data_IF_010723091566
#
_entry.id   IF_010723091566
#
_cell.length_a   1.000
_cell.length_b   1.000
_cell.length_c   1.000
_cell.angle_alpha   90.00
_cell.angle_beta   90.00
_cell.angle_gamma   90.00
#
_symmetry.space_group_name_H-M   'P 1'
#
loop_
_entity.id
_entity.type
_entity.pdbx_description
1 polymer ?
#
# COMPACT_ATOMS: atom_id res chain seq x y z
N UNK A 1 10.22 11.61 -18.29
CA UNK A 1 9.49 11.48 -19.32
C UNK A 1 9.59 13.28 -19.87
N UNK A 2 9.61 14.07 -21.01
CA UNK A 2 9.46 15.03 -21.55
C UNK A 2 8.69 15.31 -22.81
N UNK A 3 7.88 15.78 -22.30
CA UNK A 3 6.48 16.39 -23.72
C UNK A 3 6.84 17.61 -24.08
N UNK A 4 6.98 17.76 -25.59
CA UNK A 4 7.11 18.80 -26.69
C UNK A 4 5.35 18.82 -27.06
N UNK A 5 4.90 19.92 -26.96
CA UNK A 5 3.57 19.91 -27.08
C UNK A 5 3.31 21.03 -28.39
N UNK A 6 2.38 20.08 -29.32
CA UNK A 6 1.71 20.73 -30.69
C UNK A 6 3.30 21.21 -32.06
N UNK A 7 3.96 20.35 -31.48
CA UNK A 7 5.52 19.98 -32.63
C UNK A 7 4.65 19.62 -34.09
N UNK A 8 3.54 18.56 -33.49
CA UNK A 8 3.43 17.70 -34.70
C UNK A 8 4.77 17.12 -35.29
N UNK A 9 5.82 16.71 -34.70
CA UNK A 9 7.22 16.42 -35.01
C UNK A 9 6.75 14.42 -35.11
N UNK A 10 7.53 13.75 -36.01
CA UNK A 10 7.34 12.71 -36.76
C UNK A 10 8.27 12.08 -35.60
N UNK A 11 8.08 10.92 -34.64
CA UNK A 11 8.79 9.84 -33.97
C UNK A 11 9.85 9.31 -34.65
N UNK A 12 9.55 8.79 -35.90
CA UNK A 12 10.34 8.07 -36.44
C UNK A 12 11.85 8.92 -37.30
N UNK A 13 10.92 9.77 -37.75
CA UNK A 13 11.92 11.17 -38.12
C UNK A 13 13.22 11.65 -36.69
N UNK A 14 12.50 11.94 -35.50
CA UNK A 14 13.53 12.37 -35.25
C UNK A 14 14.71 10.97 -34.68
N UNK A 15 13.92 9.58 -34.35
CA UNK A 15 14.53 8.84 -33.63
C UNK A 15 16.37 8.21 -34.90
N UNK A 16 16.07 8.63 -36.40
CA UNK A 16 16.61 8.57 -37.23
C UNK A 16 17.51 9.19 -37.22
N UNK A 17 17.34 10.42 -36.91
CA UNK A 17 18.48 11.63 -36.88
C UNK A 17 19.69 11.50 -36.13
N UNK A 18 18.77 11.25 -34.29
CA UNK A 18 19.85 10.74 -33.55
C UNK A 18 19.80 9.07 -33.59
N UNK A 19 19.63 9.13 -34.62
CA UNK A 19 20.84 7.15 -34.85
C UNK A 19 21.88 7.38 -35.56
N UNK A 20 21.68 7.91 -36.56
CA UNK A 20 22.49 8.38 -37.68
C UNK A 20 23.55 9.69 -36.89
N UNK A 21 23.48 10.50 -36.20
CA UNK A 21 24.51 11.70 -35.64
C UNK A 21 25.34 10.93 -34.30
N UNK A 22 24.84 9.40 -33.37
CA UNK A 22 25.53 8.77 -32.98
C UNK A 22 26.26 7.86 -33.28
N UNK A 23 25.82 7.53 -34.50
CA UNK A 23 26.91 6.84 -35.41
C UNK A 23 28.29 7.39 -35.57
N UNK A 24 27.80 8.67 -36.48
CA UNK A 24 28.89 9.56 -36.60
C UNK A 24 30.05 10.11 -35.55
N UNK A 25 29.56 9.57 -34.49
CA UNK A 25 30.08 9.94 -33.65
C UNK A 25 30.94 8.56 -32.71
N UNK A 26 31.06 7.41 -32.96
CA UNK A 26 31.21 6.41 -32.39
C UNK A 26 30.24 5.32 -31.98
N UNK A 27 29.11 5.54 -31.95
CA UNK A 27 27.94 4.97 -30.85
C UNK A 27 27.55 3.69 -32.19
N UNK A 28 27.49 2.18 -31.67
CA UNK A 28 27.06 1.48 -32.32
C UNK A 28 25.37 1.66 -31.73
N UNK A 29 24.67 2.01 -32.98
CA UNK A 29 22.89 2.10 -32.75
C UNK A 29 22.40 0.86 -33.15
N UNK A 30 21.17 0.60 -33.09
CA UNK A 30 20.00 -0.04 -33.34
C UNK A 30 18.79 0.68 -33.51
N UNK A 31 18.18 1.12 -34.67
CA UNK A 31 16.29 1.95 -34.46
C UNK A 31 15.71 0.91 -34.62
N UNK A 32 14.58 0.81 -33.65
CA UNK A 32 13.39 0.09 -34.27
C UNK A 32 11.91 0.49 -34.13
N UNK A 33 11.65 0.92 -34.85
CA UNK A 33 10.40 1.90 -35.66
C UNK A 33 8.81 0.99 -35.43
N UNK A 34 8.17 1.64 -34.69
CA UNK A 34 6.55 1.39 -34.78
C UNK A 34 5.90 2.23 -35.43
N UNK A 35 4.29 1.85 -35.34
CA UNK A 35 3.69 2.95 -35.76
C UNK A 35 3.30 3.84 -34.73
N UNK A 36 3.81 4.31 -33.53
CA UNK A 36 3.57 5.21 -32.60
C UNK A 36 5.25 5.55 -32.13
N UNK A 37 5.37 4.69 -31.99
CA UNK A 37 7.20 4.73 -31.42
C UNK A 37 8.47 4.58 -32.15
N UNK A 38 9.42 5.11 -31.77
CA UNK A 38 10.54 5.07 -32.06
C UNK A 38 11.22 4.51 -30.42
N UNK A 39 12.52 3.43 -31.11
CA UNK A 39 12.89 3.56 -30.29
C UNK A 39 14.81 3.36 -30.40
N UNK A 40 15.80 4.52 -29.89
CA UNK A 40 17.10 4.74 -30.27
C UNK A 40 17.62 3.46 -29.50
N UNK A 41 18.49 2.54 -29.96
CA UNK A 41 19.22 1.69 -28.77
C UNK A 41 20.65 2.39 -29.24
N UNK A 42 21.59 2.30 -28.16
CA UNK A 42 23.27 2.86 -28.84
C UNK A 42 23.90 2.23 -27.45
N UNK A 43 25.07 1.76 -27.65
CA UNK A 43 26.33 1.46 -27.18
C UNK A 43 27.65 2.01 -27.52
N UNK A 44 28.29 2.58 -26.29
CA UNK A 44 29.73 3.35 -26.77
C UNK A 44 30.59 1.83 -25.89
N UNK A 45 31.81 1.20 -26.32
CA UNK A 45 32.80 0.33 -25.77
C UNK A 45 31.95 -0.83 -25.08
N UNK A 46 32.36 -0.99 -23.67
CA UNK A 46 31.90 -1.69 -22.86
C UNK A 46 30.60 -1.70 -22.41
N UNK A 47 30.88 -0.97 -21.27
CA UNK A 47 29.83 -0.35 -20.21
C UNK A 47 28.77 0.31 -20.22
N UNK A 48 28.91 1.20 -21.48
CA UNK A 48 28.05 2.63 -21.81
C UNK A 48 27.17 2.01 -22.81
N UNK A 49 26.01 1.92 -22.58
CA UNK A 49 24.61 1.60 -23.26
C UNK A 49 23.29 2.21 -22.49
N UNK A 50 22.73 1.93 -23.83
CA UNK A 50 21.27 2.83 -23.21
C UNK A 50 19.88 3.17 -24.55
N UNK A 51 18.92 3.61 -24.12
CA UNK A 51 17.75 3.37 -25.02
C UNK A 51 17.26 4.68 -25.02
N UNK A 52 16.73 5.42 -26.03
CA UNK A 52 15.65 6.88 -26.44
C UNK A 52 14.13 6.14 -26.46
N UNK A 53 13.53 6.91 -26.10
CA UNK A 53 11.87 6.19 -26.48
C UNK A 53 11.32 7.47 -26.95
N UNK A 54 10.97 7.61 -27.93
CA UNK A 54 10.29 8.38 -28.92
C UNK A 54 8.93 8.04 -29.17
N UNK A 55 7.65 9.01 -28.78
CA UNK A 55 6.41 8.43 -29.12
C UNK A 55 5.81 9.52 -29.39
N UNK A 56 4.83 9.47 -30.52
CA UNK A 56 3.85 10.65 -30.77
C UNK A 56 2.70 10.19 -30.43
N UNK A 57 1.94 11.63 -29.87
CA UNK A 57 0.54 11.66 -29.35
C UNK A 57 -0.13 13.07 -29.48
N UNK A 58 -1.27 12.74 -29.87
CA UNK A 58 -2.40 14.32 -30.57
C UNK A 58 -1.04 15.43 -30.77
N UNK A 59 -0.18 14.87 -32.01
CA UNK A 59 0.89 16.53 -32.13
C UNK A 59 1.69 16.66 -31.18
N UNK A 60 2.18 15.88 -30.35
CA UNK A 60 2.93 16.07 -29.12
C UNK A 60 4.09 14.57 -29.29
N UNK A 61 5.44 15.43 -29.21
CA UNK A 61 6.39 14.54 -28.92
C UNK A 61 6.60 14.00 -27.81
N UNK A 62 6.74 13.16 -27.59
CA UNK A 62 7.10 12.46 -25.66
C UNK A 62 8.27 12.02 -26.24
N UNK A 63 9.45 12.28 -25.44
CA UNK A 63 10.47 11.37 -24.91
C UNK A 63 10.48 10.81 -23.49
N UNK A 64 10.80 9.33 -23.51
CA UNK A 64 10.87 8.63 -22.33
C UNK A 64 12.03 7.83 -22.30
N UNK A 65 12.75 7.63 -21.40
CA UNK A 65 13.87 6.64 -20.60
C UNK A 65 14.98 7.41 -19.72
N UNK A 66 16.00 6.72 -19.80
CA UNK A 66 17.16 7.82 -19.08
C UNK A 66 17.89 7.85 -20.20
N UNK A 67 17.77 8.95 -20.37
CA UNK A 67 18.63 10.11 -21.40
C UNK A 67 20.13 10.50 -20.45
N UNK A 68 21.44 9.91 -20.93
CA UNK A 68 22.19 10.13 -20.14
C UNK A 68 23.02 11.79 -20.97
N UNK A 69 23.33 12.57 -20.25
CA UNK A 69 24.13 14.07 -20.31
C UNK A 69 24.96 13.61 -21.48
N UNK A 70 25.52 12.41 -21.79
CA UNK A 70 26.46 12.30 -23.20
C UNK A 70 25.69 12.09 -24.71
N UNK A 71 24.38 12.37 -24.43
CA UNK A 71 23.48 12.03 -25.29
C UNK A 71 22.38 12.95 -25.56
N UNK A 72 22.48 13.70 -24.90
CA UNK A 72 21.07 14.99 -24.65
C UNK A 72 21.71 15.81 -25.68
N UNK A 73 23.47 16.32 -25.89
CA UNK A 73 23.40 17.00 -27.36
C UNK A 73 23.02 16.79 -28.84
N UNK A 74 22.76 15.52 -28.86
CA UNK A 74 22.60 14.66 -30.10
C UNK A 74 21.10 14.87 -30.41
N UNK A 75 20.31 14.49 -29.20
CA UNK A 75 19.35 14.62 -28.75
C UNK A 75 18.66 15.69 -29.01
N UNK A 76 18.85 16.80 -28.82
CA UNK A 76 18.47 18.25 -29.01
C UNK A 76 18.97 18.89 -30.41
N UNK A 77 19.93 18.46 -30.77
CA UNK A 77 20.20 18.54 -32.27
C UNK A 77 19.25 18.16 -32.93
N UNK A 78 19.12 16.78 -32.82
CA UNK A 78 17.66 15.91 -33.60
C UNK A 78 16.36 16.31 -33.38
N UNK A 79 16.09 17.23 -31.94
CA UNK A 79 15.06 17.55 -31.86
C UNK A 79 14.81 19.02 -32.45
N UNK A 80 16.02 19.47 -32.28
CA UNK A 80 16.21 21.29 -33.12
C UNK A 80 15.84 21.22 -34.74
N UNK A 81 16.65 19.91 -35.30
CA UNK A 81 16.11 19.99 -36.65
C UNK A 81 14.58 19.31 -37.39
N UNK A 82 13.87 19.13 -36.23
CA UNK A 82 12.58 18.29 -36.37
C UNK A 82 11.74 19.30 -36.20
N UNK A 83 12.39 20.04 -35.61
CA UNK A 83 11.34 21.48 -34.76
C UNK A 83 10.67 22.34 -35.96
N UNK A 84 8.59 22.08 -36.61
CA UNK A 84 8.75 22.97 -37.49
C UNK A 84 8.77 24.80 -36.86
N UNK A 85 8.64 25.00 -35.49
CA UNK A 85 8.94 26.53 -35.31
C UNK A 85 10.20 26.09 -34.13
N UNK A 86 11.70 26.60 -34.77
CA UNK A 86 12.73 26.87 -33.97
C UNK A 86 12.73 27.92 -32.56
N UNK A 87 11.63 28.70 -32.47
CA UNK A 87 11.76 29.40 -31.80
C UNK A 87 11.03 29.23 -30.50
N UNK A 88 10.18 27.95 -30.45
CA UNK A 88 9.53 27.37 -29.38
C UNK A 88 10.36 26.27 -29.17
N UNK A 89 11.61 25.99 -29.87
CA UNK A 89 12.37 24.56 -28.88
C UNK A 89 12.78 25.05 -27.53
N UNK A 90 12.96 23.85 -26.96
CA UNK A 90 13.32 24.11 -25.51
C UNK A 90 14.29 22.85 -25.38
N UNK A 91 15.60 22.92 -24.94
CA UNK A 91 16.60 21.78 -24.34
C UNK A 91 16.19 20.96 -23.93
N UNK A 92 16.27 19.58 -23.96
CA UNK A 92 15.73 18.76 -23.00
C UNK A 92 15.70 18.75 -21.93
N UNK A 93 17.12 19.06 -21.23
CA UNK A 93 17.32 19.19 -19.77
C UNK A 93 16.59 20.87 -19.05
N UNK A 94 16.58 21.41 -19.80
CA UNK A 94 15.64 22.79 -19.31
C UNK A 94 13.84 22.37 -19.72
N UNK A 95 13.13 21.47 -20.40
CA UNK A 95 11.86 20.90 -20.32
C UNK A 95 11.66 19.85 -19.39
N UNK A 96 12.85 19.12 -19.09
CA UNK A 96 13.12 18.13 -17.87
C UNK A 96 12.81 19.02 -16.58
N UNK A 97 13.85 19.46 -16.23
CA UNK A 97 13.29 20.79 -15.45
C UNK A 97 11.97 21.28 -15.15
N UNK A 98 11.63 21.84 -15.94
CA UNK A 98 10.34 22.73 -16.37
C UNK A 98 9.25 21.92 -16.05
N UNK A 99 9.27 20.43 -16.45
CA UNK A 99 8.29 19.27 -15.88
C UNK A 99 8.18 18.86 -14.49
N UNK A 100 9.35 19.02 -14.53
CA UNK A 100 9.88 18.41 -12.79
C UNK A 100 9.43 19.82 -11.43
N UNK A 101 9.03 20.94 -12.00
CA UNK A 101 8.95 21.79 -11.33
C UNK A 101 7.69 22.42 -11.03
N UNK A 102 6.66 22.04 -12.68
CA UNK A 102 5.71 21.68 -12.48
C UNK A 102 4.86 20.74 -11.83
N UNK A 103 5.50 19.03 -11.91
CA UNK A 103 5.26 18.17 -11.03
C UNK A 103 5.65 18.93 -9.26
N UNK A 104 6.28 19.16 -9.78
CA UNK A 104 6.00 19.77 -7.73
C UNK A 104 5.31 20.54 -7.43
N UNK A 105 5.03 21.46 -7.89
CA UNK A 105 3.79 22.28 -7.62
C UNK A 105 2.90 21.57 -8.11
N UNK A 106 2.52 21.22 -8.99
CA UNK A 106 0.68 19.94 -8.69
C UNK A 106 1.10 18.88 -7.65
N UNK A 107 2.34 18.36 -7.03
CA UNK A 107 2.18 18.08 -5.80
C UNK A 107 2.08 18.62 -4.51
N UNK A 108 2.82 19.85 -4.87
CA UNK A 108 2.26 20.74 -3.35
C UNK A 108 0.88 21.75 -3.97
N UNK A 109 0.73 21.56 -4.56
CA UNK A 109 -0.57 22.33 -4.74
C UNK A 109 -1.97 20.79 -4.43
N UNK A 110 -1.64 19.30 -4.88
CA UNK A 110 -2.30 18.56 -3.61
C UNK A 110 -2.14 17.91 -2.95
N UNK A 111 -1.07 18.76 -1.97
CA UNK A 111 -0.70 18.12 -1.04
C UNK A 111 -1.45 19.79 -0.06
N UNK A 112 -1.39 21.06 -0.44
CA UNK A 112 -1.83 22.00 0.20
C UNK A 112 -3.73 22.07 0.46
N UNK A 113 -3.81 21.05 -0.77
CA UNK A 113 -5.39 20.45 -1.31
C UNK A 113 -6.26 19.31 -0.18
N UNK A 114 -4.74 18.36 0.42
CA UNK A 114 -4.98 17.73 0.90
C UNK A 114 -4.83 18.22 2.83
N UNK A 115 -3.48 19.38 2.63
CA UNK A 115 -3.56 19.98 4.05
C UNK A 115 -4.51 20.76 4.82
N UNK A 116 -5.74 20.81 4.05
CA UNK A 116 -6.83 22.14 4.69
C UNK A 116 -7.27 21.16 6.08
N UNK A 117 -6.98 20.75 6.98
CA UNK A 117 -7.53 19.44 7.86
C UNK A 117 -9.17 19.85 7.95
N UNK A 118 -10.05 18.98 7.51
CA UNK A 118 -11.33 19.51 8.01
C UNK A 118 -11.80 19.66 9.11
N UNK A 119 -12.09 20.96 8.88
CA UNK A 119 -12.72 21.47 10.15
C UNK A 119 -13.99 20.69 11.09
N UNK A 120 -13.57 19.38 11.46
CA UNK A 120 -14.76 18.91 12.43
C UNK A 120 -15.30 19.64 13.39
N UNK A 121 -16.56 19.56 12.56
CA UNK A 121 -17.29 20.49 13.94
C UNK A 121 -17.64 19.76 15.00
N UNK A 122 -17.49 20.30 16.20
CA UNK A 122 -18.05 19.61 17.43
C UNK A 122 -19.46 19.60 17.83
N UNK A 123 -20.29 18.07 17.33
CA UNK A 123 -21.67 18.34 17.10
C UNK A 123 -21.87 17.69 18.86
N UNK A 124 -22.24 18.73 19.76
CA UNK A 124 -22.69 18.57 21.19
C UNK A 124 -23.86 17.77 21.22
N UNK A 125 -24.74 17.97 20.24
CA UNK A 125 -26.23 17.37 20.60
C UNK A 125 -26.59 16.64 18.82
N UNK A 126 -27.37 15.62 19.33
CA UNK A 126 -28.20 14.75 18.03
C UNK A 126 -29.32 15.54 17.09
N UNK A 127 -28.56 15.70 15.80
CA UNK A 127 -29.12 16.58 14.34
C UNK A 127 -30.62 16.02 14.39
N UNK A 128 -31.36 14.67 14.92
CA UNK A 128 -32.47 13.79 15.26
C UNK A 128 -33.28 14.35 16.30
N UNK A 129 -32.53 13.47 17.26
CA UNK A 129 -33.53 13.71 18.86
C UNK A 129 -33.11 14.55 19.61
N UNK A 130 -31.64 15.49 19.41
CA UNK A 130 -31.31 16.52 20.47
C UNK A 130 -30.77 16.14 21.53
N UNK A 131 -31.24 14.86 21.66
CA UNK A 131 -29.79 14.27 22.84
C UNK A 131 -28.74 14.51 22.97
N UNK A 132 -27.98 14.83 24.25
CA UNK A 132 -26.03 14.98 23.93
C UNK A 132 -25.54 13.99 23.16
N UNK A 133 -24.80 14.46 22.60
CA UNK A 133 -23.96 13.12 21.89
C UNK A 133 -22.26 12.90 22.99
N UNK A 134 -21.86 12.03 23.47
CA UNK A 134 -20.66 11.30 24.52
C UNK A 134 -19.28 11.48 22.88
N UNK A 135 -18.59 12.67 23.10
CA UNK A 135 -17.72 12.65 21.97
C UNK A 135 -16.59 12.45 22.91
N UNK A 136 -16.39 11.24 23.34
CA UNK A 136 -15.89 10.28 23.77
C UNK A 136 -13.95 10.17 23.12
N UNK A 137 -13.10 10.99 23.18
CA UNK A 137 -12.01 11.04 22.28
C UNK A 137 -10.90 12.60 22.52
N UNK A 138 -9.65 12.49 22.44
CA UNK A 138 -8.53 13.42 22.20
C UNK A 138 -9.22 13.82 20.26
N UNK A 139 -9.51 12.94 19.38
CA UNK A 139 -9.08 12.87 18.28
C UNK A 139 -11.30 13.17 17.93
N UNK A 140 -11.30 14.31 17.10
CA UNK A 140 -12.78 14.33 17.13
C UNK A 140 -13.33 13.75 15.85
N UNK A 141 -14.17 12.60 16.34
CA UNK A 141 -14.51 11.74 15.06
C UNK A 141 -15.46 11.94 14.00
N UNK A 142 -15.45 12.01 12.77
CA UNK A 142 -16.33 12.22 11.92
C UNK A 142 -17.81 11.70 11.77
N UNK A 143 -18.41 10.18 12.32
CA UNK A 143 -19.26 10.10 12.32
C UNK A 143 -19.49 9.81 13.84
N UNK A 144 -20.71 9.82 14.32
CA UNK A 144 -21.30 10.21 15.74
C UNK A 144 -22.66 9.25 15.33
N UNK A 145 -23.00 7.89 16.12
CA UNK A 145 -23.60 7.31 16.63
C UNK A 145 -24.70 7.73 17.55
N UNK A 146 -25.98 8.11 17.65
CA UNK A 146 -26.56 8.66 18.70
C UNK A 146 -26.91 7.44 19.36
N UNK A 147 -26.66 7.27 21.07
CA UNK A 147 -26.84 6.78 21.88
C UNK A 147 -28.42 6.47 22.33
N UNK A 148 -29.11 7.72 21.85
CA UNK A 148 -30.28 7.41 22.44
C UNK A 148 -31.01 7.02 21.30
N UNK A 149 -30.80 7.45 19.94
CA UNK A 149 -32.28 7.11 18.53
C UNK A 149 -31.58 6.50 17.78
N UNK A 150 -29.89 5.71 17.66
CA UNK A 150 -29.14 5.58 16.64
C UNK A 150 -28.87 6.06 15.70
N UNK A 151 -29.61 7.82 15.61
CA UNK A 151 -29.28 8.10 14.02
C UNK A 151 -27.80 8.59 14.03
N UNK A 152 -27.16 8.43 12.88
CA UNK A 152 -25.95 8.79 12.22
C UNK A 152 -25.62 10.26 12.51
N UNK A 153 -24.57 10.72 13.24
CA UNK A 153 -24.38 12.02 13.07
C UNK A 153 -23.08 12.15 11.77
N UNK A 154 -23.08 13.34 11.10
CA UNK A 154 -22.16 13.72 10.08
C UNK A 154 -21.83 14.64 10.45
N UNK A 155 -20.35 14.91 11.35
CA UNK A 155 -19.74 16.03 11.94
C UNK A 155 -18.71 17.27 10.70
N UNK A 156 -18.76 16.09 9.54
CA UNK A 156 -18.39 16.68 8.12
C UNK A 156 -18.81 16.84 7.28
N UNK A 157 -19.74 17.81 6.63
CA UNK A 157 -20.44 17.76 6.11
C UNK A 157 -20.04 17.79 4.70
N UNK A 158 -18.62 17.60 3.93
CA UNK A 158 -18.11 17.14 2.77
C UNK A 158 -17.46 16.15 2.55
N UNK A 159 -18.42 15.15 3.79
CA UNK A 159 -17.94 13.62 3.27
C UNK A 159 -19.18 13.12 3.26
N UNK A 160 -19.87 12.09 2.18
CA UNK A 160 -20.85 11.48 2.46
C UNK A 160 -20.98 10.30 3.22
N UNK A 161 -22.16 10.06 4.15
CA UNK A 161 -22.33 8.97 4.61
C UNK A 161 -22.11 7.76 4.11
N UNK A 162 -20.86 6.75 4.30
CA UNK A 162 -20.84 5.53 4.05
C UNK A 162 -21.79 4.45 3.51
N UNK A 163 -21.39 3.51 3.26
CA UNK A 163 -22.72 2.05 3.90
C UNK A 163 -22.08 1.81 5.15
N UNK A 164 -23.01 1.64 5.95
CA UNK A 164 -22.72 1.20 7.62
C UNK A 164 -23.66 -0.20 7.47
N UNK A 165 -22.60 -1.54 8.59
CA UNK A 165 -23.08 -2.24 8.80
C UNK A 165 -22.67 -2.55 9.84
N UNK A 166 -22.97 -3.78 10.75
CA UNK A 166 -22.96 -4.58 11.99
C UNK A 166 -23.31 -5.82 11.90
N UNK A 167 -21.83 -6.77 12.68
CA UNK A 167 -22.24 -7.95 13.05
C UNK A 167 -22.85 -7.94 14.45
N UNK A 168 -23.27 -9.45 14.53
CA UNK A 168 -24.35 -9.72 15.86
C UNK A 168 -23.16 -10.41 16.51
N UNK A 169 -22.84 -10.34 18.16
CA UNK A 169 -22.19 -11.11 18.27
C UNK A 169 -22.92 -12.21 18.97
N UNK A 170 -21.73 -13.36 19.09
CA UNK A 170 -22.12 -14.65 19.41
C UNK A 170 -21.72 -14.60 20.88
N UNK A 171 -22.20 -16.00 21.19
CA UNK A 171 -21.54 -16.30 23.05
C UNK A 171 -20.66 -16.75 22.67
N UNK A 172 -19.15 -16.84 22.93
CA UNK A 172 -18.32 -17.54 22.92
C UNK A 172 -17.19 -17.09 23.98
N UNK A 173 -16.73 -18.14 24.06
CA UNK A 173 -15.49 -18.36 25.50
C UNK A 173 -14.54 -17.91 25.08
N UNK A 174 -14.22 -16.65 24.91
CA UNK A 174 -13.27 -15.27 25.06
C UNK A 174 -11.67 -16.17 25.77
N UNK A 175 -11.52 -16.71 26.98
CA UNK A 175 -11.20 -16.87 27.58
C UNK A 175 -10.36 -18.37 26.94
N UNK A 176 -10.92 -19.35 26.45
CA UNK A 176 -10.74 -20.44 26.06
C UNK A 176 -10.56 -20.70 24.78
N UNK A 177 -10.55 -19.70 23.93
CA UNK A 177 -10.40 -19.22 22.70
C UNK A 177 -9.38 -18.49 23.13
N UNK A 178 -8.43 -17.93 23.81
CA UNK A 178 -7.24 -16.84 24.22
C UNK A 178 -6.41 -18.46 24.37
N UNK A 179 -6.86 -19.23 25.65
CA UNK A 179 -5.76 -20.22 26.01
C UNK A 179 -5.66 -20.60 24.33
N UNK A 180 -6.65 -21.27 23.40
CA UNK A 180 -5.77 -22.21 22.04
C UNK A 180 -5.32 -21.20 21.50
N UNK A 181 -5.52 -19.73 21.71
CA UNK A 181 -4.13 -19.01 20.75
C UNK A 181 -2.78 -19.20 21.40
N UNK A 182 -2.70 -19.13 22.37
CA UNK A 182 -1.31 -19.08 23.45
C UNK A 182 -0.79 -20.89 22.86
N UNK A 183 -1.40 -21.33 23.43
CA UNK A 183 -1.25 -23.11 23.03
C UNK A 183 -0.29 -22.99 21.82
N UNK A 184 -0.82 -22.25 20.89
CA UNK A 184 -0.15 -22.52 19.33
C UNK A 184 1.16 -21.99 19.34
N UNK A 185 1.44 -20.91 20.58
CA UNK A 185 2.74 -20.62 20.84
C UNK A 185 3.75 -21.53 20.68
N UNK A 186 5.43 -21.26 20.16
CA UNK A 186 6.44 -21.58 19.70
C UNK A 186 6.83 -21.89 21.41
N UNK A 187 6.92 -23.76 21.27
CA UNK A 187 7.34 -24.16 23.03
C UNK A 187 6.68 -23.72 23.99
N UNK A 188 5.44 -23.46 23.84
CA UNK A 188 4.31 -23.46 24.86
C UNK A 188 3.60 -24.59 25.03
N UNK A 189 3.59 -24.83 26.16
CA UNK A 189 2.61 -25.90 26.88
C UNK A 189 1.18 -25.51 26.81
N UNK A 190 0.14 -26.64 26.65
CA UNK A 190 -1.69 -26.35 27.36
C UNK A 190 -1.75 -26.03 28.61
N UNK A 191 -0.93 -26.66 29.55
CA UNK A 191 -0.53 -26.54 30.45
C UNK A 191 -0.29 -25.31 30.87
N UNK A 192 0.72 -24.93 30.64
CA UNK A 192 1.24 -23.37 31.20
C UNK A 192 0.15 -22.32 30.33
N UNK A 193 -0.42 -22.46 29.12
CA UNK A 193 -1.02 -21.66 28.21
C UNK A 193 -2.75 -20.94 29.33
N UNK A 194 -2.84 -22.75 29.85
CA UNK A 194 -4.16 -22.72 31.09
C UNK A 194 -3.95 -21.54 32.67
N UNK A 195 -2.31 -21.50 33.02
CA UNK A 195 -1.93 -20.94 33.98
C UNK A 195 -1.83 -19.82 33.33
N UNK A 196 -2.06 -18.90 32.51
CA UNK A 196 -1.70 -17.42 32.31
C UNK A 196 -2.74 -16.70 33.00
N UNK A 197 -2.56 -15.71 33.64
CA UNK A 197 -3.72 -14.96 34.33
C UNK A 197 -4.32 -13.86 33.15
N UNK A 198 -5.20 -14.11 32.37
CA UNK A 198 -5.87 -13.55 31.50
C UNK A 198 -7.05 -12.84 32.34
N UNK A 199 -7.09 -11.68 31.77
CA UNK A 199 -8.31 -10.55 31.63
C UNK A 199 -8.91 -10.09 30.51
N UNK A 200 -10.25 -9.70 30.17
CA UNK A 200 -10.68 -9.09 29.73
C UNK A 200 -10.52 -7.48 29.31
N UNK A 201 -10.17 -6.55 28.94
CA UNK A 201 -10.02 -5.37 28.63
C UNK A 201 -10.57 -4.52 27.80
N UNK A 202 -11.49 -5.44 27.13
CA UNK A 202 -12.13 -4.09 26.07
C UNK A 202 -13.03 -5.22 25.43
N UNK A 203 -14.29 -5.06 25.46
CA UNK A 203 -15.88 -5.36 24.92
C UNK A 203 -16.61 -5.04 24.56
N UNK A 204 -16.34 -4.45 23.00
CA UNK A 204 -16.82 -3.14 22.39
C UNK A 204 -16.82 -3.62 20.57
N UNK A 205 -18.25 -3.15 20.51
CA UNK A 205 -18.21 -2.82 19.02
C UNK A 205 -17.21 -1.85 18.10
N UNK A 206 -16.16 -2.60 17.36
CA UNK A 206 -15.08 -1.39 16.67
C UNK A 206 -15.38 -1.40 15.26
N UNK A 207 -15.52 0.11 14.64
CA UNK A 207 -15.88 0.14 13.28
C UNK A 207 -14.41 -0.28 12.76
N UNK A 208 -14.15 -1.11 11.77
CA UNK A 208 -13.60 -1.26 10.93
C UNK A 208 -14.18 -1.46 9.24
N UNK A 209 -13.16 -0.50 8.50
CA UNK A 209 -13.30 -0.20 6.98
C UNK A 209 -12.91 -1.84 6.26
N UNK A 210 -14.28 -2.29 5.47
CA UNK A 210 -13.93 -3.49 4.47
C UNK A 210 -13.59 -2.92 3.44
N UNK A 211 -12.37 -3.31 2.81
CA UNK A 211 -11.58 -2.21 1.42
C UNK A 211 -11.23 -3.33 0.93
N UNK A 212 -11.77 -3.50 -0.50
CA UNK A 212 -11.31 -4.24 -1.70
C UNK A 212 -10.62 -3.67 -2.53
N UNK A 213 -9.24 -4.35 -2.23
CA UNK A 213 -7.59 -3.50 -3.04
C UNK A 213 -6.96 -4.30 -4.58
N UNK A 214 -7.34 -4.02 -5.63
CA UNK A 214 -6.97 -4.81 -6.99
C UNK A 214 -5.36 -4.28 -7.19
N UNK A 215 -4.29 -4.75 -7.14
CA UNK A 215 -2.91 -5.08 -7.49
C UNK A 215 -2.64 -4.93 -8.72
N UNK A 216 -2.79 -4.44 -9.47
CA UNK A 216 -1.78 -4.78 -10.68
C UNK A 216 -0.63 -3.92 -11.13
N UNK A 217 0.53 -4.75 -12.05
CA UNK A 217 1.81 -4.09 -12.16
C UNK A 217 2.56 -5.61 -12.15
N UNK A 218 4.30 -5.01 -12.16
CA UNK A 218 5.45 -6.18 -11.90
C UNK A 218 6.21 -5.61 -11.23
N UNK A 219 6.73 -7.03 -10.57
CA UNK A 219 8.10 -7.00 -9.99
C UNK A 219 9.08 -7.37 -10.92
N UNK A 220 10.78 -6.64 -10.89
CA UNK A 220 11.60 -7.46 -11.58
C UNK A 220 12.35 -7.54 -10.10
N UNK A 221 13.44 -8.81 -9.86
CA UNK A 221 14.44 -9.15 -9.17
C UNK A 221 15.49 -10.09 -9.76
N UNK A 222 16.42 -9.94 -9.18
CA UNK A 222 17.70 -10.25 -9.32
C UNK A 222 18.11 -12.06 -8.87
N UNK A 223 18.44 -12.85 -9.84
CA UNK A 223 18.59 -14.38 -9.16
C UNK A 223 19.90 -14.55 -9.74
N UNK A 224 20.44 -14.70 -8.68
CA UNK A 224 22.28 -15.23 -8.41
C UNK A 224 21.66 -16.80 -9.18
N UNK A 225 22.69 -17.24 -10.34
CA UNK A 225 22.42 -18.60 -10.67
C UNK A 225 24.51 -18.59 -10.96
N UNK A 226 24.47 -19.87 -10.59
CA UNK A 226 25.61 -20.60 -9.73
C UNK A 226 25.99 -21.48 -10.60
N UNK A 227 27.30 -21.65 -11.81
CA UNK A 227 27.09 -22.54 -12.84
C UNK A 227 28.25 -22.96 -13.02
N UNK A 228 28.80 -24.36 -12.68
CA UNK A 228 30.46 -24.40 -12.64
C UNK A 228 30.14 -25.32 -14.03
N UNK A 229 31.46 -24.46 -14.70
CA UNK A 229 31.85 -24.88 -15.98
C UNK A 229 33.72 -25.33 -15.59
N UNK A 230 33.95 -26.74 -15.90
CA UNK A 230 34.97 -27.29 -15.37
C UNK A 230 35.53 -27.17 -14.45
N UNK A 231 36.62 -26.46 -13.89
CA UNK A 231 36.61 -26.24 -12.37
C UNK A 231 36.66 -24.61 -11.96
N UNK A 232 36.29 -24.17 -12.70
CA UNK A 232 35.86 -22.53 -12.37
C UNK A 232 34.03 -22.42 -12.16
N UNK A 233 33.95 -21.73 -10.77
CA UNK A 233 32.27 -21.37 -10.46
C UNK A 233 32.02 -20.18 -10.82
N UNK A 234 31.12 -19.94 -11.82
CA UNK A 234 30.67 -18.48 -12.36
C UNK A 234 29.25 -18.51 -11.49
N UNK A 235 29.13 -17.01 -11.11
CA UNK A 235 28.23 -16.64 -11.00
C UNK A 235 27.31 -15.71 -11.81
N UNK A 236 25.90 -16.31 -12.38
CA UNK A 236 25.75 -15.19 -13.30
C UNK A 236 24.21 -14.26 -12.54
N UNK A 237 23.82 -13.29 -12.87
CA UNK A 237 22.97 -12.34 -12.29
C UNK A 237 21.92 -12.44 -13.73
N UNK A 238 20.97 -13.06 -13.29
CA UNK A 238 19.59 -13.08 -14.16
C UNK A 238 18.43 -12.07 -13.71
N UNK A 239 17.96 -11.60 -14.13
CA UNK A 239 16.87 -10.32 -14.42
C UNK A 239 15.65 -11.23 -14.51
N UNK A 240 14.64 -11.49 -13.14
CA UNK A 240 13.36 -12.01 -13.25
C UNK A 240 11.98 -11.07 -12.98
N UNK A 241 11.29 -11.21 -14.26
CA UNK A 241 10.17 -10.14 -14.39
C UNK A 241 9.15 -11.13 -13.85
N UNK A 242 7.98 -10.83 -12.61
CA UNK A 242 6.95 -11.71 -12.29
C UNK A 242 5.62 -10.36 -12.52
N UNK A 243 4.88 -11.14 -13.16
CA UNK A 243 3.26 -9.93 -13.15
C UNK A 243 2.40 -10.01 -11.91
N UNK A 244 2.02 -8.73 -11.27
CA UNK A 244 0.95 -9.04 -10.25
C UNK A 244 -0.44 -8.89 -10.92
N UNK A 245 -1.39 -9.27 -10.49
CA UNK A 245 -2.44 -8.97 -10.99
C UNK A 245 -3.51 -10.03 -9.56
N UNK A 246 -3.37 -9.32 -8.67
CA UNK A 246 -3.93 -9.94 -7.36
C UNK A 246 -5.26 -8.94 -6.85
N UNK A 247 -6.08 -9.71 -6.04
CA UNK A 247 -6.87 -8.55 -5.19
C UNK A 247 -6.96 -9.13 -3.82
N UNK A 248 -7.38 -8.19 -2.81
CA UNK A 248 -7.37 -8.16 -1.53
C UNK A 248 -8.50 -7.91 -0.83
N UNK A 249 -9.06 -8.42 0.14
CA UNK A 249 -9.65 -7.97 1.44
C UNK A 249 -8.92 -7.25 2.16
N UNK A 250 -8.93 -6.06 2.92
CA UNK A 250 -7.91 -5.84 3.78
C UNK A 250 -8.65 -5.27 4.89
N UNK A 251 -9.18 -5.29 5.77
CA UNK A 251 -9.94 -4.98 6.68
C UNK A 251 -8.92 -3.76 8.32
N UNK A 252 -9.68 -2.59 7.84
CA UNK A 252 -8.78 -1.46 8.40
C UNK A 252 -9.79 -1.00 9.67
N UNK A 253 -9.39 -0.79 10.84
CA UNK A 253 -9.72 -0.33 11.98
C UNK A 253 -9.79 0.90 11.60
N UNK A 254 -11.02 1.59 11.64
CA UNK A 254 -11.40 3.08 11.93
C UNK A 254 -10.92 4.08 12.82
N UNK A 255 -9.93 3.60 13.45
CA UNK A 255 -9.21 4.68 14.47
C UNK A 255 -7.73 4.56 14.53
N UNK A 256 -7.45 6.03 14.75
CA UNK A 256 -6.07 6.18 14.86
C UNK A 256 -5.14 5.89 15.85
N UNK A 257 -5.39 5.44 16.94
CA UNK A 257 -4.36 4.85 17.85
C UNK A 257 -4.98 3.41 18.33
N UNK A 258 -6.05 2.61 17.15
CA UNK A 258 -5.47 1.65 17.70
C UNK A 258 -4.47 0.26 18.39
N UNK A 259 -4.64 -0.31 19.01
CA UNK A 259 -3.54 -1.11 19.84
C UNK A 259 -3.13 -2.07 18.47
N UNK A 260 -3.94 -2.24 17.76
CA UNK A 260 -3.57 -3.60 16.74
C UNK A 260 -4.31 -3.10 15.43
N UNK A 261 -3.52 -3.91 14.29
CA UNK A 261 -4.46 -3.74 13.10
C UNK A 261 -4.84 -5.52 13.10
N UNK A 262 -6.03 -5.80 11.96
CA UNK A 262 -6.56 -7.02 11.47
C UNK A 262 -5.27 -7.25 10.62
N UNK A 263 -4.79 -8.60 10.80
CA UNK A 263 -3.85 -9.17 9.91
C UNK A 263 -4.89 -9.96 8.65
N UNK A 264 -5.03 -9.10 7.52
CA UNK A 264 -5.66 -9.60 6.27
C UNK A 264 -5.62 -10.35 5.72
N UNK A 265 -4.63 -11.11 6.43
CA UNK A 265 -4.36 -12.22 5.45
C UNK A 265 -5.15 -13.70 6.02
N UNK A 266 -5.15 -13.22 7.52
CA UNK A 266 -5.54 -14.15 8.36
C UNK A 266 -6.90 -14.20 8.69
N UNK A 267 -7.25 -12.86 8.99
CA UNK A 267 -8.28 -12.69 8.95
C UNK A 267 -9.30 -11.96 8.38
N UNK A 268 -10.31 -12.46 7.96
CA UNK A 268 -11.56 -12.05 6.93
C UNK A 268 -13.09 -12.00 7.54
N UNK A 269 -13.74 -10.84 7.16
CA UNK A 269 -14.81 -10.22 8.03
C UNK A 269 -15.99 -11.15 7.19
N UNK A 270 -16.83 -11.68 8.19
CA UNK A 270 -17.97 -12.72 7.85
C UNK A 270 -19.24 -11.97 7.71
N UNK A 271 -18.87 -11.24 6.36
CA UNK A 271 -19.97 -10.44 6.02
C UNK A 271 -21.18 -11.00 5.55
N UNK A 272 -21.55 -12.27 5.55
CA UNK A 272 -22.40 -12.81 5.06
C UNK A 272 -23.63 -13.07 6.91
N UNK A 273 -23.22 -12.32 7.86
CA UNK A 273 -23.85 -12.26 8.87
C UNK A 273 -23.82 -11.10 9.35
N UNK A 274 -23.32 -9.73 8.63
CA UNK A 274 -24.23 -8.53 8.25
C UNK A 274 -25.39 -8.08 8.33
N UNK A 275 -25.71 -7.00 9.05
CA UNK A 275 -26.84 -6.37 9.05
C UNK A 275 -26.94 -4.86 9.18
N UNK A 276 -27.99 -4.64 8.94
CA UNK A 276 -28.02 -3.06 8.63
C UNK A 276 -27.59 -2.30 10.02
N UNK A 277 -27.06 -1.53 10.12
CA UNK A 277 -26.51 -0.53 11.18
C UNK A 277 -27.77 -0.04 12.44
N UNK A 278 -27.91 -0.27 13.72
CA UNK A 278 -28.61 -0.47 14.94
C UNK A 278 -27.76 0.15 16.20
N UNK A 279 -28.35 1.07 16.19
CA UNK A 279 -27.45 1.14 17.57
C UNK A 279 -27.48 0.05 18.62
N UNK A 280 -25.74 -0.18 19.41
CA UNK A 280 -25.95 -1.36 20.35
C UNK A 280 -24.88 -0.45 21.36
N UNK A 281 -25.20 -0.73 22.88
CA UNK A 281 -23.90 -0.13 23.90
C UNK A 281 -22.12 -0.25 23.71
N UNK A 282 -21.82 0.83 23.88
CA UNK A 282 -20.10 -0.02 23.76
C UNK A 282 -19.48 -0.14 22.06
N UNK A 283 -20.41 0.80 21.38
CA UNK A 283 -19.65 1.07 19.96
C UNK A 283 -18.73 2.39 20.03
N UNK A 284 -17.60 2.05 19.29
CA UNK A 284 -16.36 3.27 18.96
C UNK A 284 -16.80 3.86 18.31
N UNK A 285 -16.35 5.41 18.32
CA UNK A 285 -16.22 6.23 17.36
C UNK A 285 -15.42 6.01 16.15
N UNK A 286 -15.97 6.44 15.21
CA UNK A 286 -15.44 6.25 14.11
C UNK A 286 -14.39 8.04 13.90
N UNK A 287 -13.06 7.24 13.36
CA UNK A 287 -12.21 8.61 13.71
C UNK A 287 -11.27 8.69 12.33
N UNK A 288 -11.34 7.71 11.60
CA UNK A 288 -10.66 7.49 9.67
C UNK A 288 -11.51 7.82 9.21
N UNK A 289 -11.49 8.55 8.20
CA UNK A 289 -12.63 8.40 7.00
C UNK A 289 -12.05 7.26 5.42
N UNK A 290 -12.98 7.31 5.01
CA UNK A 290 -13.03 6.26 4.12
C UNK A 290 -11.36 6.46 2.94
N UNK A 291 -10.92 8.00 2.57
CA UNK A 291 -9.89 7.91 1.72
C UNK A 291 -8.64 7.87 2.95
N UNK A 292 -8.40 8.15 3.78
CA UNK A 292 -7.59 7.40 4.80
C UNK A 292 -7.27 6.11 5.33
N UNK A 293 -8.34 5.48 5.56
CA UNK A 293 -8.50 3.88 5.28
C UNK A 293 -8.33 3.18 4.33
N UNK A 294 -8.37 3.61 3.12
CA UNK A 294 -8.23 3.12 1.32
C UNK A 294 -6.75 3.61 1.42
N UNK A 295 -6.04 4.74 1.84
CA UNK A 295 -4.38 5.01 2.01
C UNK A 295 -3.24 3.63 2.56
N UNK A 296 -4.45 3.25 3.77
CA UNK A 296 -3.68 2.46 4.77
C UNK A 296 -3.87 1.17 3.84
N UNK A 297 -5.38 0.52 3.74
CA UNK A 297 -5.09 -0.35 2.72
C UNK A 297 -4.29 -0.98 1.37
N UNK A 298 -4.47 0.35 0.64
CA UNK A 298 -3.33 0.28 -0.42
C UNK A 298 -2.27 -0.33 -0.05
N UNK A 299 -1.47 0.56 1.01
CA UNK A 299 0.48 0.70 1.32
C UNK A 299 0.25 -0.60 2.26
N UNK A 300 -0.72 -1.37 3.01
CA UNK A 300 -0.42 -2.67 3.24
C UNK A 300 -0.48 -4.03 2.49
N UNK A 301 -1.40 -3.96 0.95
CA UNK A 301 -1.85 -4.48 0.26
C UNK A 301 -0.08 -4.61 -0.50
N UNK A 302 0.64 -3.31 -1.01
CA UNK A 302 1.70 -2.98 -1.11
C UNK A 302 3.11 -3.63 -0.50
N UNK A 303 3.14 -3.65 0.50
CA UNK A 303 3.89 -3.99 1.35
C UNK A 303 3.44 -5.61 1.49
N UNK A 304 2.28 -6.41 1.54
CA UNK A 304 2.37 -7.53 1.73
C UNK A 304 2.89 -8.45 0.31
N UNK A 305 2.85 -7.69 -0.49
CA UNK A 305 3.07 -8.21 -2.11
C UNK A 305 4.66 -8.05 -2.22
N UNK A 306 5.17 -6.84 -1.48
CA UNK A 306 6.58 -6.66 -1.23
C UNK A 306 7.47 -7.56 -0.75
N UNK A 307 7.04 -7.91 0.29
CA UNK A 307 7.67 -9.13 1.53
C UNK A 307 8.06 -10.26 0.49
N UNK A 308 7.28 -10.51 -0.50
CA UNK A 308 7.02 -11.57 -1.17
C UNK A 308 8.72 -12.28 -1.75
N UNK A 309 9.34 -10.83 -2.16
CA UNK A 309 10.33 -10.72 -3.08
C UNK A 309 11.47 -10.18 -2.42
N UNK A 310 12.63 -11.03 -2.81
CA UNK A 310 14.07 -11.14 -2.38
C UNK A 310 14.78 -9.95 -3.19
N UNK A 311 15.96 -8.90 -3.44
CA UNK A 311 16.41 -8.71 -4.44
C UNK A 311 15.80 -8.14 -5.81
N UNK A 312 14.61 -6.76 -4.86
CA UNK A 312 13.81 -6.32 -6.19
C UNK A 312 14.54 -5.38 -6.36
N UNK A 313 14.96 -5.24 -7.76
CA UNK A 313 15.13 -4.40 -8.50
C UNK A 313 14.36 -3.02 -8.98
N UNK A 314 13.14 -3.28 -9.48
CA UNK A 314 12.14 -2.38 -10.00
C UNK A 314 10.79 -3.55 -9.11
N UNK A 315 9.98 -2.28 -8.66
CA UNK A 315 8.85 -2.68 -7.94
C UNK A 315 7.66 -1.57 -8.32
N UNK A 316 7.09 -1.95 -9.60
CA UNK A 316 6.07 -1.17 -10.72
C UNK A 316 4.77 -1.77 -10.31
N UNK A 317 3.99 -2.11 -8.99
CA UNK A 317 2.90 -2.93 -8.51
C UNK A 317 1.99 -1.39 -8.05
N UNK A 318 0.71 -0.84 -8.85
CA UNK A 318 -0.12 -0.26 -8.19
C UNK A 318 -1.96 -1.13 -7.95
N UNK A 319 -2.15 0.35 -6.69
CA UNK A 319 -3.43 -0.44 -6.22
C UNK A 319 -4.17 0.14 -6.23
N UNK A 320 -5.34 0.02 -6.49
CA UNK A 320 -6.79 0.39 -6.81
C UNK A 320 -7.94 0.20 -5.77
N UNK A 321 -8.59 0.94 -5.33
CA UNK A 321 -9.85 0.25 -4.51
C UNK A 321 -10.98 -0.24 -5.63
N UNK A 322 -11.28 -1.39 -5.10
CA UNK A 322 -12.68 -1.78 -6.34
C UNK A 322 -13.94 -1.82 -5.82
N UNK A 323 -14.57 -1.08 -6.11
CA UNK A 323 -16.09 -0.83 -5.23
C UNK A 323 -16.15 0.15 -4.34
N UNK A 324 -17.04 0.42 -3.47
CA UNK A 324 -17.26 1.00 -2.17
C UNK A 324 -16.97 0.53 -1.15
N UNK A 325 -15.91 1.14 -0.62
CA UNK A 325 -15.96 0.77 1.13
C UNK A 325 -16.85 0.41 1.95
N UNK A 326 -17.07 -0.30 2.87
CA UNK A 326 -18.08 -0.45 3.73
C UNK A 326 -17.47 -0.28 5.15
N UNK A 327 -18.46 0.44 5.90
CA UNK A 327 -17.99 0.80 7.25
C UNK A 327 -18.85 -0.41 7.56
N UNK A 328 -18.26 -1.22 8.84
CA UNK A 328 -18.57 -2.42 9.39
C UNK A 328 -18.32 -2.02 11.23
N UNK A 329 -18.98 -2.30 12.30
CA UNK A 329 -18.96 -2.45 13.50
C UNK A 329 -18.66 -3.98 13.87
N UNK A 330 -17.89 -4.17 13.98
CA UNK A 330 -17.64 -6.16 14.27
C UNK A 330 -17.41 -5.68 16.36
N UNK A 331 -18.03 -6.47 16.60
CA UNK A 331 -17.87 -7.31 18.09
C UNK A 331 -16.62 -7.37 18.21
N UNK A 332 -15.80 -7.17 18.95
CA UNK A 332 -14.42 -7.37 19.33
C UNK A 332 -14.61 -7.59 20.92
N UNK A 333 -13.50 -8.35 21.33
CA UNK A 333 -12.82 -9.24 22.42
C UNK A 333 -11.58 -8.86 22.61
N UNK A 334 -11.12 -8.01 23.60
CA UNK A 334 -9.47 -8.21 23.64
C UNK A 334 -9.32 -8.61 25.26
N UNK A 335 -8.58 -9.89 25.17
CA UNK A 335 -7.83 -10.60 26.31
C UNK A 335 -6.58 -10.55 26.30
N UNK A 336 -6.05 -9.54 27.35
CA UNK A 336 -4.96 -9.59 28.31
C UNK A 336 -4.47 -10.33 28.89
N UNK A 337 -3.63 -10.92 28.71
CA UNK A 337 -2.24 -11.70 29.96
C UNK A 337 -1.46 -11.70 29.62
N UNK A 338 -0.89 -12.45 31.38
CA UNK A 338 0.67 -11.99 31.63
C UNK A 338 1.47 -13.52 31.42
N UNK A 339 2.51 -13.48 30.71
CA UNK A 339 3.12 -14.37 30.67
C UNK A 339 4.99 -13.67 31.02
N UNK A 340 5.58 -14.34 32.12
CA UNK A 340 7.37 -13.97 32.04
C UNK A 340 7.45 -12.80 32.58
N UNK A 341 6.38 -11.89 33.15
CA UNK A 341 6.65 -10.94 33.41
C UNK A 341 6.15 -9.70 32.45
N UNK A 342 5.98 -9.95 31.28
CA UNK A 342 5.19 -9.39 30.27
C UNK A 342 3.94 -9.72 29.68
N UNK A 343 3.33 -8.46 29.83
CA UNK A 343 2.30 -8.50 29.07
C UNK A 343 1.37 -8.70 27.51
N UNK A 344 0.82 -9.40 27.30
CA UNK A 344 0.24 -9.68 25.97
C UNK A 344 -0.92 -9.72 25.83
N UNK A 345 -1.60 -9.91 24.57
CA UNK A 345 -3.05 -9.61 24.23
C UNK A 345 -3.26 -10.77 22.90
N UNK A 346 -5.28 -11.05 23.22
CA UNK A 346 -5.72 -11.73 21.93
C UNK A 346 -6.71 -10.75 21.60
N UNK A 347 -6.95 -10.28 20.11
CA UNK A 347 -8.34 -9.78 20.16
C UNK A 347 -9.32 -11.09 19.23
N UNK A 348 -10.55 -10.97 19.56
CA UNK A 348 -11.10 -11.80 19.13
C UNK A 348 -12.79 -11.10 18.66
N UNK A 349 -12.99 -11.61 17.20
CA UNK A 349 -14.18 -11.15 16.86
C UNK A 349 -15.40 -11.97 17.21
N UNK A 350 -16.08 -12.02 17.87
CA UNK A 350 -17.45 -12.14 19.03
C UNK A 350 -18.49 -12.96 18.15
N UNK A 351 -18.69 -12.29 16.47
CA UNK A 351 -19.19 -12.90 15.40
C UNK A 351 -19.01 -13.95 15.03
N UNK A 352 -17.40 -14.44 15.05
CA UNK A 352 -16.93 -15.37 14.08
C UNK A 352 -16.54 -16.58 15.55
N UNK A 353 -15.63 -16.10 16.18
CA UNK A 353 -14.84 -16.59 17.39
C UNK A 353 -13.67 -16.90 16.83
N UNK A 354 -13.22 -16.22 15.23
CA UNK A 354 -11.57 -15.53 15.04
C UNK A 354 -11.00 -15.03 15.85
N UNK A 355 -9.91 -15.27 15.78
CA UNK A 355 -8.56 -14.31 16.24
C UNK A 355 -8.52 -13.01 15.11
N UNK A 356 -8.25 -12.03 15.89
CA UNK A 356 -8.03 -11.07 14.80
C UNK A 356 -6.88 -10.68 14.66
N UNK A 357 -6.02 -10.33 15.88
CA UNK A 357 -4.59 -10.48 16.12
C UNK A 357 -4.26 -10.09 17.36
N UNK A 358 -2.98 -10.70 17.43
CA UNK A 358 -2.49 -11.00 18.91
C UNK A 358 -1.47 -11.14 19.04
N UNK A 359 -0.27 -10.84 20.16
CA UNK A 359 0.67 -10.87 20.45
C UNK A 359 0.96 -12.25 21.68
N UNK A 360 2.04 -13.52 20.80
CA UNK A 360 2.46 -14.24 21.90
C UNK A 360 3.85 -14.17 22.59
N UNK A 361 4.11 -14.99 23.26
CA UNK A 361 5.51 -15.35 24.15
C UNK A 361 6.72 -16.31 23.37
N UNK A 362 7.58 -15.27 22.58
CA UNK A 362 8.56 -16.60 22.27
C UNK A 362 9.39 -17.09 23.38
N UNK A 363 9.29 -18.06 23.64
CA UNK A 363 9.87 -18.97 24.51
C UNK A 363 11.22 -19.56 24.17
N UNK A 364 12.34 -18.50 24.55
CA UNK A 364 13.95 -19.23 24.35
C UNK A 364 13.91 -20.13 24.85
N UNK A 365 14.12 -21.44 24.22
CA UNK A 365 14.82 -22.47 24.61
C UNK A 365 16.23 -22.19 25.01
N UNK A 366 16.53 -22.27 26.17
CA UNK A 366 18.40 -22.38 26.31
C UNK A 366 18.95 -24.09 26.46
N UNK A 367 19.08 -24.18 25.08
CA UNK A 367 20.12 -25.20 25.23
C UNK A 367 20.78 -26.00 25.89
N UNK A 368 21.35 -25.05 26.90
CA UNK A 368 22.74 -25.57 27.98
C UNK A 368 21.85 -26.83 28.85
N UNK A 369 20.82 -26.49 29.33
CA UNK A 369 20.10 -27.62 30.37
C UNK A 369 19.96 -29.15 29.45
N UNK A 370 20.32 -29.04 28.43
CA UNK A 370 20.00 -30.46 27.40
C UNK A 370 21.20 -31.74 28.12
N UNK A 371 22.21 -30.87 27.66
CA UNK A 371 23.45 -31.24 27.55
C UNK A 371 24.02 -31.49 29.04
N UNK A 372 23.27 -31.55 29.84
CA UNK A 372 23.61 -31.61 31.47
C UNK A 372 23.45 -33.38 31.99
N UNK A 373 22.41 -33.87 31.70
CA UNK A 373 21.92 -35.46 31.74
C UNK A 373 21.96 -36.43 31.19
N UNK A 374 23.56 -36.47 30.53
CA UNK A 374 24.34 -37.50 29.93
C UNK A 374 25.26 -38.37 30.78
N UNK A 375 25.97 -37.39 31.88
CA UNK A 375 27.14 -37.76 32.37
C UNK A 375 26.40 -38.05 34.36
N UNK A 376 25.82 -39.32 34.09
CA UNK A 376 25.60 -39.84 35.42
C UNK A 376 25.56 -41.56 34.98
#
# INVERSE_FOLDING_TARGET
MVRYQGVGIDHAHVGKILADKLAQNGYKTELETSKITSIVHWKKGLFKKGSVVLSSENDDLIVQGYVEDEIIPFLDEALYETFSDKSKFIPYKEKLNLENIKKKEEEKAKAEQQTQAPQRIKLEKCKNCGAPLNIGGETLPWLIICEYCGFVNNADASKPIPQIGILNASDIDAFKIAEDFIAKGIFVTRGAAKSANMRVVQDNYVPIWHIVVSLNGYVETLRYVTETIGKQVITRQIRQRFQIAETYEVPIIARANSEFQPDFEKYKLPLSSKQPLKYVPNMLSVELDEKEASSIAISKALEHVKKRYSNIVTFNVNGNIVGSPELIYVPIVVVKYNWDKKEYFVAIDKSSGNVIAGTRPLVKFNISSIFKKSEE
#
